data_IF_127646332091
#
_entry.id   IF_127646332091
#
_cell.length_a   1.000
_cell.length_b   1.000
_cell.length_c   1.000
_cell.angle_alpha   90.00
_cell.angle_beta   90.00
_cell.angle_gamma   90.00
#
_symmetry.space_group_name_H-M   'P 1'
#
loop_
_entity.id
_entity.type
_entity.pdbx_description
1 polymer ?
#
# COMPACT_ATOMS: atom_id res chain seq x y z
N UNK A 1 53.66 40.51 2.56
CA UNK A 1 52.11 40.22 3.38
C UNK A 1 51.30 39.40 2.54
N UNK A 2 51.37 38.44 2.75
CA UNK A 2 49.89 37.45 2.18
C UNK A 2 50.13 36.23 3.14
N UNK A 3 48.73 36.70 4.01
CA UNK A 3 48.02 36.04 5.00
C UNK A 3 46.89 35.02 4.55
N UNK A 4 47.89 33.75 4.28
CA UNK A 4 46.91 32.57 3.89
C UNK A 4 45.84 32.38 5.46
N UNK A 5 44.79 32.74 4.79
CA UNK A 5 43.69 32.20 5.76
C UNK A 5 43.83 30.50 5.36
N UNK A 6 43.86 29.64 6.47
CA UNK A 6 43.63 28.49 6.48
C UNK A 6 42.24 28.48 7.50
N UNK A 7 41.22 28.60 6.70
CA UNK A 7 39.63 28.19 7.08
C UNK A 7 39.70 26.59 7.66
N UNK A 8 39.85 25.85 8.79
CA UNK A 8 39.76 25.38 9.24
C UNK A 8 37.88 25.05 9.05
N UNK A 9 37.80 23.49 8.53
CA UNK A 9 36.83 22.68 8.03
C UNK A 9 35.93 22.88 9.16
N UNK A 10 34.36 23.07 9.32
CA UNK A 10 33.44 23.52 10.21
C UNK A 10 34.18 21.91 10.94
N UNK A 11 33.83 21.75 12.40
CA UNK A 11 34.38 20.63 13.20
C UNK A 11 33.46 19.23 13.01
N UNK A 12 32.15 19.46 12.10
CA UNK A 12 31.07 18.94 11.74
C UNK A 12 31.28 17.89 10.88
N UNK A 13 32.25 18.52 9.59
CA UNK A 13 32.37 17.73 8.55
C UNK A 13 33.31 16.52 8.45
N UNK A 14 34.47 17.07 9.21
CA UNK A 14 35.25 15.77 9.31
C UNK A 14 34.80 15.06 10.73
N UNK A 15 33.97 15.23 11.19
CA UNK A 15 33.34 14.06 12.12
C UNK A 15 32.32 13.23 11.44
N UNK A 16 31.14 13.97 11.00
CA UNK A 16 30.65 13.13 10.02
C UNK A 16 31.60 11.94 8.92
N UNK A 17 32.36 12.58 8.01
CA UNK A 17 33.29 12.07 7.08
C UNK A 17 33.95 10.73 7.91
N UNK A 18 34.59 10.35 9.31
CA UNK A 18 35.03 10.16 9.89
C UNK A 18 33.84 8.87 10.22
N UNK A 19 32.93 9.15 11.11
CA UNK A 19 31.91 8.24 11.06
C UNK A 19 31.03 7.36 10.23
N UNK A 20 30.93 8.12 9.45
CA UNK A 20 30.63 7.29 7.53
C UNK A 20 31.76 6.60 7.33
N UNK A 21 32.92 7.02 7.22
CA UNK A 21 33.75 6.30 6.67
C UNK A 21 33.82 4.97 7.69
N UNK A 22 33.38 4.32 8.80
CA UNK A 22 33.40 3.22 9.16
C UNK A 22 31.78 2.54 8.71
N UNK A 23 31.73 1.16 8.96
CA UNK A 23 30.47 0.62 8.40
C UNK A 23 29.34 0.63 9.98
N UNK A 24 28.31 0.93 9.85
CA UNK A 24 27.97 1.28 10.88
C UNK A 24 27.53 -0.49 12.04
N UNK A 25 27.96 -0.19 13.28
CA UNK A 25 28.44 -0.94 14.52
C UNK A 25 27.41 -0.99 15.40
N UNK A 26 26.92 -2.47 16.08
CA UNK A 26 26.27 -2.27 16.99
C UNK A 26 26.59 -3.43 18.15
N UNK A 27 26.81 -3.11 19.04
CA UNK A 27 27.09 -3.99 20.14
C UNK A 27 26.27 -5.15 20.64
N UNK A 28 26.09 -6.08 20.31
CA UNK A 28 25.32 -7.33 20.56
C UNK A 28 25.97 -8.33 21.22
N UNK A 29 24.99 -9.09 22.17
CA UNK A 29 25.15 -10.29 23.13
C UNK A 29 25.56 -11.56 22.16
N UNK A 30 25.93 -12.68 22.08
CA UNK A 30 25.87 -13.88 21.81
C UNK A 30 24.86 -14.58 21.83
N UNK A 31 23.65 -14.91 20.85
CA UNK A 31 22.70 -15.16 21.45
C UNK A 31 22.61 -16.64 21.62
N UNK A 32 23.75 -17.53 21.30
CA UNK A 32 23.53 -19.20 21.40
C UNK A 32 23.63 -19.31 22.78
N UNK A 33 24.39 -18.01 23.42
CA UNK A 33 24.51 -18.61 25.28
C UNK A 33 23.36 -18.14 26.49
N UNK A 34 22.52 -17.32 25.66
CA UNK A 34 21.20 -16.71 26.21
C UNK A 34 20.55 -17.61 26.68
N UNK A 35 20.02 -17.78 28.43
CA UNK A 35 18.82 -18.09 28.67
C UNK A 35 17.67 -17.24 28.36
N UNK A 36 16.41 -18.04 27.91
CA UNK A 36 15.15 -17.09 27.64
C UNK A 36 15.03 -15.65 28.49
N UNK A 37 15.47 -16.04 29.84
CA UNK A 37 15.15 -14.31 30.58
C UNK A 37 16.08 -13.47 30.30
N UNK A 38 17.45 -13.46 29.90
CA UNK A 38 18.43 -12.83 29.54
C UNK A 38 17.70 -12.28 27.53
N UNK A 39 17.65 -13.54 26.75
CA UNK A 39 17.15 -13.20 25.71
C UNK A 39 16.01 -12.17 25.91
N UNK A 40 14.77 -12.16 26.50
CA UNK A 40 13.74 -11.08 26.92
C UNK A 40 14.45 -9.67 27.00
N UNK A 41 15.45 -9.39 28.13
CA UNK A 41 16.32 -8.41 28.67
C UNK A 41 16.80 -7.84 27.31
N UNK A 42 17.56 -8.67 26.81
CA UNK A 42 18.24 -7.91 25.34
C UNK A 42 17.23 -7.78 24.34
N UNK A 43 16.32 -8.28 24.44
CA UNK A 43 15.13 -7.87 23.41
C UNK A 43 14.22 -6.40 23.61
N UNK A 44 14.27 -6.35 24.86
CA UNK A 44 13.83 -5.02 25.58
C UNK A 44 14.92 -4.07 25.17
N UNK A 45 16.30 -4.17 25.52
CA UNK A 45 17.42 -3.10 25.06
C UNK A 45 17.12 -2.97 23.80
N UNK A 46 17.26 -3.29 22.68
CA UNK A 46 16.84 -3.67 21.54
C UNK A 46 15.79 -2.95 21.08
N UNK A 47 14.34 -3.08 21.29
CA UNK A 47 13.56 -2.26 21.47
C UNK A 47 14.17 -0.93 21.90
N UNK A 48 14.42 -0.32 23.08
CA UNK A 48 14.80 0.67 23.80
C UNK A 48 15.73 1.73 22.26
N UNK A 49 16.35 0.67 21.92
CA UNK A 49 17.52 0.61 20.88
C UNK A 49 16.94 1.85 19.83
N UNK A 50 16.11 0.83 18.91
CA UNK A 50 14.98 1.12 17.93
C UNK A 50 14.24 2.41 18.03
N UNK A 51 13.64 2.46 19.08
CA UNK A 51 12.84 3.78 20.23
C UNK A 51 13.83 5.19 19.37
N UNK A 52 15.36 5.08 19.94
CA UNK A 52 15.96 6.11 20.00
C UNK A 52 17.04 6.07 18.88
N UNK A 53 17.01 5.06 18.13
CA UNK A 53 17.51 5.12 16.68
C UNK A 53 16.55 6.18 15.76
N UNK A 54 15.33 6.11 16.27
CA UNK A 54 13.60 6.06 15.12
C UNK A 54 13.48 7.53 15.73
N UNK A 55 13.82 8.28 17.00
CA UNK A 55 13.54 9.82 17.37
C UNK A 55 15.07 10.35 16.89
N UNK A 56 16.75 9.85 16.55
CA UNK A 56 17.17 10.57 15.52
C UNK A 56 16.85 10.46 14.64
N UNK A 57 16.25 9.50 13.60
CA UNK A 57 15.85 9.62 12.15
C UNK A 57 15.22 10.80 12.44
N UNK A 58 14.35 11.13 13.17
CA UNK A 58 13.16 12.29 13.02
C UNK A 58 14.21 13.24 13.51
N UNK A 59 14.97 13.60 14.37
CA UNK A 59 15.44 14.60 14.10
C UNK A 59 16.39 14.98 12.82
N UNK A 60 17.57 14.05 12.07
CA UNK A 60 17.56 14.20 10.83
C UNK A 60 16.84 14.55 10.26
N UNK A 61 15.72 14.09 9.75
CA UNK A 61 14.68 14.23 8.70
C UNK A 61 14.26 15.85 8.86
N UNK A 62 14.02 16.44 9.99
CA UNK A 62 13.66 18.01 10.36
C UNK A 62 15.13 19.08 9.71
N UNK A 63 16.16 18.46 10.19
CA UNK A 63 17.16 19.03 9.51
C UNK A 63 17.55 19.22 8.09
N UNK A 64 17.02 18.13 7.62
CA UNK A 64 17.32 18.32 6.06
C UNK A 64 15.53 19.25 5.70
N UNK A 65 14.28 18.85 6.31
CA UNK A 65 13.57 19.96 6.19
C UNK A 65 13.73 21.33 5.79
N UNK A 66 14.45 21.87 7.33
CA UNK A 66 15.31 22.60 7.41
C UNK A 66 15.86 23.72 6.06
N UNK A 67 16.67 22.53 5.75
CA UNK A 67 17.58 23.07 4.85
C UNK A 67 17.02 23.02 3.58
N UNK A 68 15.51 23.23 3.21
CA UNK A 68 15.10 23.00 1.97
C UNK A 68 13.69 23.98 2.30
N UNK A 69 14.08 25.34 2.20
CA UNK A 69 12.82 26.01 2.79
C UNK A 69 11.81 26.43 1.20
N UNK A 70 10.53 26.68 1.73
CA UNK A 70 9.50 26.76 0.20
C UNK A 70 9.96 28.08 -0.29
N UNK A 71 10.72 28.60 0.22
CA UNK A 71 11.52 30.10 -0.66
C UNK A 71 11.93 30.19 -2.31
N UNK A 72 12.58 28.66 -2.24
CA UNK A 72 13.63 28.28 -2.90
C UNK A 72 12.60 27.79 -4.45
N UNK A 73 11.30 27.47 -4.29
CA UNK A 73 9.96 27.02 -5.22
C UNK A 73 9.78 28.03 -6.26
N UNK A 74 9.70 27.67 -6.96
CA UNK A 74 9.51 28.47 -8.87
C UNK A 74 8.08 29.16 -7.98
N UNK A 75 7.72 30.19 -8.54
CA UNK A 75 6.78 31.24 -7.82
C UNK A 75 5.51 30.80 -9.10
N UNK A 76 4.30 30.95 -8.28
CA UNK A 76 3.10 30.64 -9.27
C UNK A 76 2.74 31.05 -10.53
N UNK A 77 2.47 30.31 -11.54
CA UNK A 77 2.83 30.34 -13.19
C UNK A 77 4.24 30.28 -14.30
N UNK A 78 5.01 29.95 -13.07
CA UNK A 78 6.27 29.09 -13.69
C UNK A 78 6.33 27.65 -13.98
N UNK A 79 6.45 27.65 -15.42
CA UNK A 79 6.53 26.16 -15.53
C UNK A 79 6.42 24.79 -14.65
N UNK A 80 7.89 25.17 -14.18
CA UNK A 80 7.81 23.98 -12.54
C UNK A 80 7.55 24.18 -11.62
N UNK A 81 6.57 25.40 -11.59
CA UNK A 81 5.63 25.50 -10.43
C UNK A 81 4.61 24.07 -10.37
N UNK A 82 4.22 24.20 -8.67
CA UNK A 82 2.96 23.19 -8.84
C UNK A 82 1.80 23.22 -9.05
N UNK A 83 1.35 22.77 -9.80
CA UNK A 83 -0.19 23.09 -11.04
C UNK A 83 -0.85 21.85 -10.08
N UNK A 84 -0.74 20.98 -9.21
CA UNK A 84 -1.84 20.07 -8.68
C UNK A 84 -1.02 18.96 -7.30
N UNK A 85 -1.60 18.69 -6.62
CA UNK A 85 -0.95 17.71 -5.93
C UNK A 85 -0.63 18.66 -3.86
N UNK A 86 -0.63 17.14 -3.35
CA UNK A 86 -0.50 17.49 -1.71
C UNK A 86 1.19 18.31 -2.22
N UNK A 87 1.65 19.03 -1.42
CA UNK A 87 2.93 19.74 -0.63
C UNK A 87 3.59 19.19 0.39
N UNK A 88 4.60 20.09 0.74
CA UNK A 88 5.51 18.84 1.78
C UNK A 88 4.31 19.02 3.00
N UNK A 89 4.41 17.72 3.77
CA UNK A 89 3.93 17.48 5.04
C UNK A 89 4.35 18.46 6.50
N UNK A 90 5.62 19.14 5.71
CA UNK A 90 6.43 20.13 7.01
C UNK A 90 6.35 21.48 6.69
N UNK A 91 5.28 22.29 7.07
CA UNK A 91 5.38 23.81 6.73
C UNK A 91 6.54 24.30 6.57
N UNK A 92 6.74 25.34 5.74
CA UNK A 92 7.51 26.18 5.51
C UNK A 92 8.58 25.13 4.56
N UNK A 93 8.55 24.34 4.30
CA UNK A 93 9.21 23.55 3.42
C UNK A 93 9.32 22.88 1.72
N UNK A 94 9.88 22.96 1.07
CA UNK A 94 9.64 22.97 -0.38
C UNK A 94 8.89 21.98 -0.58
N UNK A 95 8.19 22.27 -2.11
CA UNK A 95 7.23 20.76 -2.71
C UNK A 95 8.25 19.75 -2.82
N UNK A 96 9.63 20.04 -3.40
CA UNK A 96 10.32 19.00 -3.68
C UNK A 96 10.76 18.01 -2.44
N UNK A 97 10.55 18.17 -1.22
CA UNK A 97 11.24 18.00 -0.19
C UNK A 97 11.12 15.95 0.16
N UNK A 98 9.75 15.80 -0.19
CA UNK A 98 9.54 14.57 0.15
C UNK A 98 9.88 13.60 -1.21
N UNK A 99 10.55 14.26 -2.41
CA UNK A 99 10.82 13.31 -3.56
C UNK A 99 12.40 13.45 -2.92
N UNK A 100 13.04 14.61 -2.47
CA UNK A 100 14.47 14.78 -2.06
C UNK A 100 14.77 13.23 -0.97
N UNK A 101 13.42 13.58 0.21
CA UNK A 101 13.66 12.79 1.29
C UNK A 101 13.26 10.81 0.88
N UNK A 102 12.58 10.66 -0.13
CA UNK A 102 12.52 9.83 -0.64
C UNK A 102 13.62 8.93 -1.30
N UNK A 103 14.46 10.06 -2.09
CA UNK A 103 15.63 9.54 -2.69
C UNK A 103 16.76 8.62 -1.87
N UNK A 104 16.81 10.06 -0.68
CA UNK A 104 17.74 9.37 0.74
C UNK A 104 16.95 8.17 1.33
N UNK A 105 15.64 8.04 1.49
CA UNK A 105 15.18 6.63 2.26
C UNK A 105 15.38 5.43 1.45
N UNK A 106 16.01 5.72 -0.25
CA UNK A 106 15.16 4.57 -0.56
C UNK A 106 13.82 3.81 -0.98
N UNK A 107 12.92 4.96 -1.03
CA UNK A 107 11.75 4.73 -0.77
C UNK A 107 10.73 5.15 -1.46
N UNK A 108 9.71 4.56 -1.69
CA UNK A 108 8.33 5.23 -2.39
C UNK A 108 8.03 6.90 -1.84
N UNK A 109 8.02 7.78 -2.83
CA UNK A 109 7.44 8.99 -2.22
C UNK A 109 6.06 9.34 -0.97
N UNK A 110 5.48 8.07 -1.17
CA UNK A 110 4.15 8.11 -0.03
C UNK A 110 4.76 7.94 0.89
N UNK A 111 5.96 6.54 1.31
CA UNK A 111 6.27 6.66 2.49
C UNK A 111 7.07 7.66 3.04
N UNK A 112 8.02 8.55 2.33
CA UNK A 112 8.73 9.36 3.09
C UNK A 112 7.85 10.56 3.21
N UNK A 113 6.39 11.27 2.59
CA UNK A 113 5.49 11.82 3.18
C UNK A 113 5.02 11.75 4.09
N UNK A 114 5.09 9.97 4.66
CA UNK A 114 4.94 9.85 6.02
C UNK A 114 5.50 9.83 7.06
N UNK A 115 7.10 9.63 7.05
CA UNK A 115 7.94 9.52 7.40
C UNK A 115 8.33 11.21 7.90
N UNK A 116 8.21 12.07 6.96
CA UNK A 116 8.16 13.83 7.25
C UNK A 116 7.42 14.20 7.97
N UNK A 117 5.49 14.01 7.83
CA UNK A 117 4.86 14.34 8.57
C UNK A 117 5.23 13.69 10.19
N UNK A 118 5.11 12.48 10.30
CA UNK A 118 6.20 11.78 11.58
C UNK A 118 6.90 12.85 12.61
N UNK A 119 7.76 12.97 11.53
CA UNK A 119 8.75 13.96 12.15
C UNK A 119 8.48 14.95 13.05
N UNK A 120 7.58 16.10 11.58
CA UNK A 120 7.64 17.03 12.48
C UNK A 120 6.40 17.26 13.60
N UNK A 121 5.26 16.28 13.68
CA UNK A 121 4.93 16.29 14.48
C UNK A 121 4.97 15.50 16.27
N UNK A 122 6.21 14.87 15.46
CA UNK A 122 6.65 14.41 16.74
C UNK A 122 7.62 15.38 17.41
N UNK A 123 9.00 16.05 16.60
CA UNK A 123 9.87 17.06 17.09
C UNK A 123 9.19 18.62 17.32
N UNK A 124 8.39 19.00 16.67
CA UNK A 124 7.87 20.21 16.57
C UNK A 124 6.62 20.43 17.67
N UNK A 125 5.62 19.64 17.27
CA UNK A 125 3.83 19.79 17.95
C UNK A 125 4.07 19.10 18.88
N UNK A 126 4.96 17.77 19.35
CA UNK A 126 4.70 16.90 20.51
C UNK A 126 6.28 16.56 21.13
N UNK A 127 6.79 18.07 21.53
CA UNK A 127 8.58 17.44 21.97
C UNK A 127 8.63 16.38 22.82
N UNK A 128 7.07 16.61 24.02
CA UNK A 128 7.54 15.41 24.90
C UNK A 128 7.14 13.96 24.68
N UNK A 129 6.40 13.72 23.54
CA UNK A 129 6.49 12.23 23.07
C UNK A 129 8.00 12.03 22.54
N UNK A 130 8.19 12.99 21.94
CA UNK A 130 10.07 12.78 21.65
C UNK A 130 10.82 12.44 22.08
N UNK A 131 10.88 13.10 23.25
CA UNK A 131 11.63 13.28 24.37
C UNK A 131 11.54 11.76 25.02
N UNK A 132 10.51 11.55 25.33
CA UNK A 132 10.70 9.82 25.78
C UNK A 132 10.72 8.94 24.75
N UNK A 133 10.61 9.11 23.26
CA UNK A 133 11.62 8.07 22.60
C UNK A 133 12.52 8.23 22.12
N UNK A 134 13.19 9.03 22.29
CA UNK A 134 14.40 9.70 22.40
C UNK A 134 15.54 9.22 23.73
N UNK A 135 14.74 8.82 24.56
CA UNK A 135 15.04 7.84 26.00
C UNK A 135 14.92 6.65 25.79
N UNK A 136 14.21 6.09 24.87
CA UNK A 136 14.15 4.33 24.93
C UNK A 136 12.83 4.29 25.70
N UNK A 137 12.06 5.12 26.56
CA UNK A 137 10.80 4.65 27.29
C UNK A 137 10.00 4.82 26.29
N UNK A 138 9.30 4.58 24.88
CA UNK A 138 8.23 4.99 24.07
C UNK A 138 9.02 4.25 22.96
N UNK A 139 8.16 3.01 22.32
CA UNK A 139 8.53 2.46 21.23
C UNK A 139 7.90 3.64 20.28
N UNK A 140 8.63 3.45 18.74
CA UNK A 140 8.01 4.19 17.81
C UNK A 140 6.58 4.12 17.11
N UNK A 141 6.48 3.00 17.53
CA UNK A 141 4.57 2.60 16.87
C UNK A 141 3.83 3.27 18.19
N UNK A 142 3.84 3.45 18.88
CA UNK A 142 3.09 4.36 20.07
C UNK A 142 3.59 5.77 19.98
N UNK A 143 4.76 6.05 19.45
CA UNK A 143 4.79 7.16 19.36
C UNK A 143 4.14 7.67 18.14
N UNK A 144 4.00 7.00 16.88
CA UNK A 144 3.53 7.05 15.86
C UNK A 144 1.91 7.23 16.17
N UNK A 145 1.10 6.72 17.06
CA UNK A 145 -0.03 6.88 17.38
C UNK A 145 -0.13 8.03 18.19
N UNK A 146 0.49 8.75 18.75
CA UNK A 146 0.15 10.25 18.94
C UNK A 146 0.00 11.17 18.11
N UNK A 147 1.00 11.20 17.08
CA UNK A 147 0.93 11.87 15.53
C UNK A 147 0.40 11.65 15.19
N UNK A 148 -0.12 10.37 14.44
CA UNK A 148 -1.42 10.28 13.88
C UNK A 148 -3.00 10.87 14.23
N UNK A 149 -2.79 10.51 15.68
CA UNK A 149 -4.40 10.78 16.78
C UNK A 149 -4.25 12.52 16.35
N UNK A 150 -3.25 12.72 16.98
CA UNK A 150 -3.52 14.18 17.29
C UNK A 150 -2.48 15.06 16.66
N UNK A 151 -2.03 14.82 14.99
CA UNK A 151 -1.88 15.28 13.91
C UNK A 151 -2.42 16.57 13.34
N UNK A 152 -3.76 16.36 13.51
CA UNK A 152 -4.72 17.96 12.77
C UNK A 152 -4.96 18.31 13.78
N UNK A 153 -4.89 17.93 15.21
CA UNK A 153 -5.67 18.65 16.46
C UNK A 153 -4.42 19.93 16.40
N UNK A 154 -5.51 21.31 17.05
CA UNK A 154 -5.00 22.37 17.90
C UNK A 154 -3.55 21.96 19.02
N UNK A 155 -2.92 22.86 18.75
CA UNK A 155 -1.71 23.15 19.68
C UNK A 155 -2.41 22.96 21.19
N UNK A 156 -3.35 24.19 21.31
CA UNK A 156 -4.54 23.27 22.56
C UNK A 156 -4.98 22.21 22.79
N UNK A 157 -5.36 21.90 22.39
CA UNK A 157 -5.70 20.18 22.41
C UNK A 157 -4.29 19.25 22.64
N UNK A 158 -3.63 19.53 22.34
CA UNK A 158 -1.85 18.79 22.13
C UNK A 158 -1.78 18.83 23.58
N UNK A 159 -1.15 20.40 23.73
CA UNK A 159 -1.02 20.66 25.26
C UNK A 159 -1.72 20.26 26.49
N UNK A 160 -2.71 19.91 26.42
CA UNK A 160 -3.60 19.12 27.19
C UNK A 160 -3.85 18.03 27.34
N UNK A 161 -3.65 17.11 25.94
CA UNK A 161 -4.42 15.54 25.64
C UNK A 161 -2.94 15.40 26.19
N UNK A 162 -2.05 15.43 25.72
CA UNK A 162 -0.44 14.55 25.56
C UNK A 162 -0.08 14.63 27.75
N UNK A 163 0.26 15.27 28.40
CA UNK A 163 0.31 15.56 29.45
C UNK A 163 -0.40 14.63 30.38
N UNK A 164 -1.96 14.43 30.02
CA UNK A 164 -2.87 13.29 30.51
C UNK A 164 -2.82 11.83 30.24
N UNK A 165 -1.93 11.69 28.38
CA UNK A 165 -2.18 10.48 28.71
C UNK A 165 -0.59 9.64 28.16
N UNK A 166 0.10 10.60 28.38
CA UNK A 166 1.78 10.26 28.16
C UNK A 166 2.59 9.06 29.10
N UNK A 167 2.01 9.18 30.61
CA UNK A 167 2.72 9.16 31.66
C UNK A 167 1.99 7.75 31.92
N UNK A 168 1.13 7.38 30.99
CA UNK A 168 0.79 5.78 30.79
C UNK A 168 0.98 5.02 29.33
N UNK A 169 1.28 5.74 28.42
CA UNK A 169 0.81 5.22 26.92
C UNK A 169 2.37 4.26 26.93
N UNK A 170 3.16 3.70 27.58
CA UNK A 170 4.25 2.90 27.57
C UNK A 170 3.79 1.50 27.76
N UNK A 171 2.95 1.75 28.96
CA UNK A 171 1.99 0.17 29.15
C UNK A 171 0.74 -0.22 28.60
N UNK A 172 0.51 1.08 27.66
CA UNK A 172 -1.39 0.27 27.43
C UNK A 172 -0.81 -0.37 25.53
N UNK A 173 -1.89 -1.01 24.93
CA UNK A 173 -1.80 -1.48 23.56
C UNK A 173 -2.21 -0.58 23.12
N UNK A 174 -1.32 -0.39 21.61
CA UNK A 174 -1.37 0.60 20.66
C UNK A 174 -3.16 0.82 20.55
N UNK A 175 -3.86 -0.02 20.24
CA UNK A 175 -5.45 -0.10 20.29
C UNK A 175 -6.28 0.66 21.28
N UNK A 176 -5.88 0.64 22.56
CA UNK A 176 -5.83 0.96 23.54
C UNK A 176 -5.43 2.33 24.05
N UNK A 177 -4.45 2.92 23.27
CA UNK A 177 -3.74 3.82 23.21
C UNK A 177 -4.36 5.17 22.32
N UNK A 178 -4.81 4.70 21.22
CA UNK A 178 -5.32 5.08 20.17
C UNK A 178 -6.56 5.48 20.99
N UNK A 179 -7.77 4.63 21.06
CA UNK A 179 -8.65 4.99 22.08
C UNK A 179 -9.14 6.15 23.05
N UNK A 180 -7.77 5.45 23.77
CA UNK A 180 -8.02 6.75 24.78
C UNK A 180 -7.19 8.12 24.14
N UNK A 181 -6.48 8.57 23.35
CA UNK A 181 -5.86 9.73 22.80
C UNK A 181 -7.23 10.20 22.12
N UNK A 182 -7.71 9.56 21.48
CA UNK A 182 -9.33 9.52 20.74
C UNK A 182 -10.37 10.88 21.61
N UNK A 183 -10.79 9.86 23.02
CA UNK A 183 -11.50 9.78 23.66
C UNK A 183 -11.18 11.34 24.62
N UNK A 184 -9.69 11.35 25.00
CA UNK A 184 -9.13 12.44 25.19
C UNK A 184 -9.19 13.99 24.35
N UNK A 185 -8.66 13.78 23.39
CA UNK A 185 -8.99 15.14 22.01
C UNK A 185 -10.75 15.40 22.07
N UNK A 186 -11.07 14.33 21.86
CA UNK A 186 -12.87 14.49 21.71
C UNK A 186 -13.59 15.70 23.22
N UNK A 187 -12.92 14.35 24.16
CA UNK A 187 -13.49 15.60 25.74
C UNK A 187 -12.30 17.09 25.68
N UNK A 188 -11.82 17.29 25.03
CA UNK A 188 -10.63 18.61 25.25
C UNK A 188 -11.04 19.62 24.18
N UNK A 189 -11.85 19.39 22.82
CA UNK A 189 -12.38 19.98 21.68
C UNK A 189 -13.55 18.86 20.84
N UNK A 190 -14.76 19.47 21.03
CA UNK A 190 -16.09 18.40 20.74
C UNK A 190 -16.39 19.20 19.34
N UNK A 191 -16.23 20.66 19.38
CA UNK A 191 -16.52 21.07 18.41
C UNK A 191 -15.49 20.66 16.83
N UNK A 192 -14.06 20.73 17.00
CA UNK A 192 -13.59 20.49 16.44
C UNK A 192 -13.22 18.66 16.00
N UNK A 193 -13.38 17.76 17.13
CA UNK A 193 -13.87 16.65 16.61
C UNK A 193 -14.99 16.37 15.50
N UNK A 194 -16.23 17.15 15.90
CA UNK A 194 -17.14 17.19 14.91
C UNK A 194 -16.75 17.83 13.54
N UNK A 195 -16.16 18.95 13.73
CA UNK A 195 -15.99 19.33 12.20
C UNK A 195 -15.17 18.13 11.47
N UNK A 196 -14.43 17.20 12.21
CA UNK A 196 -13.58 16.76 11.47
C UNK A 196 -14.00 15.46 11.03
N UNK A 197 -15.45 14.78 12.06
CA UNK A 197 -15.88 13.94 11.36
C UNK A 197 -16.45 14.28 10.11
N UNK A 198 -17.47 15.76 10.11
CA UNK A 198 -17.84 16.25 8.85
C UNK A 198 -16.75 15.55 7.69
N UNK A 199 -15.45 16.84 7.85
CA UNK A 199 -14.81 16.39 6.82
C UNK A 199 -14.31 14.40 6.58
N UNK A 200 -14.22 13.49 7.43
CA UNK A 200 -13.82 12.31 7.01
C UNK A 200 -14.53 12.16 6.40
N UNK A 201 -16.27 12.13 6.54
CA UNK A 201 -17.20 11.72 5.30
C UNK A 201 -17.16 12.35 3.82
N UNK A 202 -16.23 13.74 4.12
CA UNK A 202 -16.23 13.91 2.42
C UNK A 202 -14.86 12.99 1.91
N UNK A 203 -13.97 12.18 2.47
CA UNK A 203 -13.17 11.53 2.05
C UNK A 203 -13.49 9.77 1.85
N UNK A 204 -15.08 9.48 2.52
CA UNK A 204 -15.84 8.40 1.95
C UNK A 204 -15.38 7.60 0.74
N UNK A 205 -15.19 6.79 0.30
CA UNK A 205 -14.07 6.52 -0.68
C UNK A 205 -14.21 4.32 -0.63
N UNK A 206 -14.69 3.74 -2.01
CA UNK A 206 -14.48 2.83 -2.08
C UNK A 206 -13.22 2.11 -2.65
N UNK A 207 -12.22 1.46 -2.54
CA UNK A 207 -10.65 0.95 -3.05
C UNK A 207 -10.38 -0.60 -3.05
N UNK A 208 -9.11 -0.84 -4.06
CA UNK A 208 -9.59 -1.82 -4.38
C UNK A 208 -7.91 -1.82 -4.21
N UNK A 209 -7.31 -3.26 -3.77
CA UNK A 209 -5.92 -3.08 -4.03
C UNK A 209 -5.41 -4.89 -4.11
N UNK A 210 -4.27 -5.27 -4.79
CA UNK A 210 -3.97 -6.63 -4.74
C UNK A 210 -4.01 -7.58 -3.26
N UNK A 211 -3.85 -8.66 -3.05
CA UNK A 211 -3.11 -9.55 -1.95
C UNK A 211 -2.95 -10.59 -2.24
N UNK A 212 -2.23 -11.81 -1.33
CA UNK A 212 -1.67 -12.72 -2.02
C UNK A 212 -2.49 -13.89 -2.97
N UNK A 213 -1.93 -14.68 -3.51
CA UNK A 213 -2.75 -15.72 -4.11
C UNK A 213 -3.97 -15.55 -5.25
N UNK A 214 -3.73 -14.87 -5.78
CA UNK A 214 -4.32 -14.12 -6.81
C UNK A 214 -5.83 -13.55 -5.94
N UNK A 215 -5.92 -12.78 -4.64
CA UNK A 215 -7.09 -12.53 -3.96
C UNK A 215 -6.70 -10.90 -4.08
N UNK A 216 -8.10 -10.34 -3.92
CA UNK A 216 -8.45 -8.90 -4.07
C UNK A 216 -8.83 -8.18 -2.45
N UNK A 217 -8.44 -6.98 -2.20
CA UNK A 217 -9.89 -6.70 -1.31
C UNK A 217 -10.30 -5.33 -2.04
N UNK A 218 -11.44 -5.56 -1.40
CA UNK A 218 -12.25 -4.06 -1.64
C UNK A 218 -12.50 -3.97 -0.19
N UNK A 219 -11.88 -2.69 -0.38
CA UNK A 219 -12.09 -1.69 0.84
C UNK A 219 -12.85 -0.48 0.79
N UNK A 220 -13.74 -0.77 2.03
CA UNK A 220 -15.03 0.74 2.06
C UNK A 220 -15.09 1.37 3.49
N UNK A 221 -14.20 2.68 2.82
CA UNK A 221 -14.48 3.96 4.17
C UNK A 221 -15.69 4.81 4.02
N UNK A 222 -16.34 4.95 4.93
CA UNK A 222 -17.76 5.80 5.05
C UNK A 222 -17.80 5.87 6.64
N UNK A 223 -19.02 6.68 6.67
CA UNK A 223 -19.31 6.79 8.20
C UNK A 223 -19.43 5.88 9.28
N UNK A 224 -19.05 6.41 10.06
CA UNK A 224 -19.27 4.57 11.19
C UNK A 224 -20.45 3.79 11.27
N UNK A 225 -21.64 5.03 11.47
CA UNK A 225 -22.85 4.36 11.38
C UNK A 225 -23.46 3.68 10.15
N UNK A 226 -22.64 3.94 8.96
CA UNK A 226 -23.07 3.30 7.50
C UNK A 226 -22.42 1.90 7.65
N UNK A 227 -21.25 1.97 7.72
CA UNK A 227 -20.45 0.74 8.01
C UNK A 227 -20.78 -0.10 8.79
N UNK A 228 -21.21 0.01 10.42
CA UNK A 228 -21.96 -0.57 10.86
C UNK A 228 -23.58 -1.22 9.89
N UNK A 229 -24.12 -0.36 9.35
CA UNK A 229 -24.88 -1.35 9.36
C UNK A 229 -24.62 -1.98 8.29
N UNK A 230 -23.77 -1.69 7.00
CA UNK A 230 -22.97 -2.69 5.89
C UNK A 230 -22.84 -4.06 6.65
N UNK A 231 -22.05 -3.60 7.53
CA UNK A 231 -21.71 -5.28 8.48
C UNK A 231 -23.14 -5.82 9.08
N UNK A 232 -23.45 -5.23 9.84
CA UNK A 232 -24.96 -5.85 10.54
C UNK A 232 -25.47 -6.51 9.04
N UNK A 233 -25.88 -5.48 8.19
CA UNK A 233 -26.64 -6.75 6.48
C UNK A 233 -25.95 -7.94 6.27
N UNK A 234 -24.61 -7.86 5.82
CA UNK A 234 -23.45 -9.16 5.91
C UNK A 234 -23.62 -10.14 6.83
N UNK A 235 -22.91 -9.96 7.81
CA UNK A 235 -23.22 -10.87 9.12
C UNK A 235 -24.82 -11.47 9.04
N UNK A 236 -25.60 -11.06 9.30
CA UNK A 236 -27.47 -11.55 9.47
C UNK A 236 -27.40 -12.69 7.82
N UNK A 237 -26.93 -12.23 6.37
CA UNK A 237 -26.80 -13.17 5.34
C UNK A 237 -26.34 -14.01 5.46
N UNK A 238 -25.11 -13.94 6.72
CA UNK A 238 -24.34 -15.19 6.31
C UNK A 238 -24.47 -16.30 7.49
N UNK A 239 -24.96 -15.49 8.11
CA UNK A 239 -25.41 -16.49 9.48
C UNK A 239 -27.19 -17.01 9.38
N UNK A 240 -27.74 -16.43 8.19
CA UNK A 240 -28.98 -16.96 7.49
C UNK A 240 -28.47 -18.60 6.35
N UNK A 241 -27.67 -18.26 5.87
CA UNK A 241 -26.53 -19.40 5.29
C UNK A 241 -26.58 -20.52 5.82
N UNK A 242 -25.30 -19.74 6.97
CA UNK A 242 -25.22 -21.28 7.95
C UNK A 242 -26.30 -21.64 8.72
N UNK A 243 -27.40 -20.91 9.32
CA UNK A 243 -28.68 -21.41 9.50
C UNK A 243 -29.66 -22.60 8.74
N UNK A 244 -29.32 -22.58 7.49
CA UNK A 244 -29.79 -23.59 6.25
C UNK A 244 -28.83 -24.29 5.81
N UNK A 245 -28.05 -24.70 6.99
CA UNK A 245 -27.07 -25.84 6.53
C UNK A 245 -25.39 -25.69 5.81
N UNK A 246 -25.83 -24.63 5.73
CA UNK A 246 -24.16 -24.04 4.98
C UNK A 246 -23.01 -24.16 6.31
N UNK A 247 -22.02 -25.20 6.07
CA UNK A 247 -21.23 -25.32 6.93
C UNK A 247 -19.81 -24.88 6.38
N UNK A 248 -19.63 -24.33 5.85
CA UNK A 248 -18.65 -23.05 5.40
C UNK A 248 -17.98 -22.22 6.39
N UNK A 249 -16.82 -21.79 6.27
CA UNK A 249 -16.79 -21.02 7.30
C UNK A 249 -17.04 -19.78 7.35
N UNK A 250 -17.43 -19.01 8.43
CA UNK A 250 -18.46 -17.73 8.34
C UNK A 250 -17.94 -16.90 7.27
N UNK A 251 -16.81 -16.37 7.51
CA UNK A 251 -16.35 -15.45 7.06
C UNK A 251 -16.18 -15.36 5.31
N UNK A 252 -16.27 -16.78 4.64
CA UNK A 252 -16.79 -17.04 3.45
C UNK A 252 -17.95 -16.85 3.32
N UNK A 253 -18.88 -17.08 3.75
CA UNK A 253 -20.20 -17.13 3.73
C UNK A 253 -20.55 -14.59 3.57
N UNK A 254 -20.31 -14.28 4.74
CA UNK A 254 -19.48 -12.82 4.82
C UNK A 254 -19.45 -12.46 3.37
N UNK A 255 -18.40 -13.13 2.89
CA UNK A 255 -17.55 -12.77 2.14
C UNK A 255 -18.81 -12.76 0.86
N UNK A 256 -19.27 -13.68 0.29
CA UNK A 256 -20.13 -14.11 -0.43
C UNK A 256 -21.61 -13.19 -0.40
N UNK A 257 -21.69 -13.26 0.78
CA UNK A 257 -22.96 -12.08 1.07
C UNK A 257 -22.61 -10.73 0.95
N UNK A 258 -21.68 -9.98 0.88
CA UNK A 258 -21.63 -9.33 0.33
C UNK A 258 -21.29 -9.33 -1.62
N UNK A 259 -20.51 -9.70 -1.67
CA UNK A 259 -20.50 -9.84 -3.14
C UNK A 259 -21.67 -10.04 -3.74
N UNK A 260 -22.72 -10.89 -3.73
CA UNK A 260 -23.80 -10.76 -4.03
C UNK A 260 -24.48 -9.37 -3.96
N UNK A 261 -24.69 -8.89 -2.33
CA UNK A 261 -25.42 -7.43 -2.42
C UNK A 261 -24.53 -6.31 -3.42
N UNK A 262 -24.01 -6.36 -3.99
CA UNK A 262 -22.90 -5.49 -4.47
C UNK A 262 -23.39 -5.97 -6.40
N UNK A 263 -23.28 -6.87 -6.55
CA UNK A 263 -23.17 -7.46 -7.80
C UNK A 263 -24.67 -7.73 -8.48
N UNK A 264 -25.56 -7.70 -7.35
CA UNK A 264 -27.15 -8.12 -7.26
C UNK A 264 -28.14 -6.62 -6.82
N UNK A 265 -27.75 -5.44 -7.44
CA UNK A 265 -28.26 -4.66 -6.52
C UNK A 265 -30.24 -5.29 -6.69
N UNK A 266 -30.94 -5.21 -5.99
CA UNK A 266 -31.90 -6.18 -5.86
C UNK A 266 -33.52 -4.92 -6.45
N UNK A 267 -32.60 -4.18 -7.10
CA UNK A 267 -33.92 -3.00 -7.79
C UNK A 267 -34.06 -3.21 -8.87
N UNK A 268 -35.26 -3.87 -9.67
CA UNK A 268 -35.51 -3.64 -10.66
C UNK A 268 -36.05 -2.66 -11.78
N UNK A 269 -35.73 -1.58 -10.74
CA UNK A 269 -36.39 -0.56 -11.81
C UNK A 269 -35.02 0.82 -11.82
N UNK A 270 -34.01 0.30 -11.53
CA UNK A 270 -32.72 0.91 -11.83
C UNK A 270 -31.99 0.02 -13.24
N UNK A 271 -31.69 0.95 -13.72
CA UNK A 271 -30.41 0.22 -15.17
C UNK A 271 -29.62 -0.74 -14.51
N UNK A 272 -30.04 -2.26 -15.68
CA UNK A 272 -28.46 -2.64 -15.50
C UNK A 272 -27.29 -2.12 -15.07
N UNK A 273 -26.84 -1.70 -14.24
CA UNK A 273 -25.11 -1.76 -14.11
C UNK A 273 -24.39 -2.60 -14.70
N UNK A 274 -24.10 -2.83 -15.57
CA UNK A 274 -22.61 -3.22 -16.59
C UNK A 274 -21.49 -3.23 -15.60
N UNK A 275 -20.89 -4.64 -15.67
CA UNK A 275 -19.90 -4.47 -15.10
C UNK A 275 -18.54 -4.81 -15.70
N UNK A 276 -17.40 -4.07 -15.85
CA UNK A 276 -16.18 -3.98 -16.82
C UNK A 276 -15.22 -5.35 -15.54
N UNK A 277 -14.61 -5.74 -16.51
CA UNK A 277 -13.66 -6.99 -16.37
C UNK A 277 -12.96 -6.85 -17.12
N UNK A 278 -11.13 -6.71 -16.45
CA UNK A 278 -9.75 -6.79 -17.71
C UNK A 278 -9.68 -8.00 -17.41
N UNK A 279 -9.25 -8.60 -18.72
CA UNK A 279 -8.06 -10.14 -18.27
C UNK A 279 -6.62 -10.02 -19.77
N UNK A 280 -5.97 -10.22 -18.46
CA UNK A 280 -4.44 -10.31 -19.51
C UNK A 280 -4.29 -11.99 -19.36
N UNK A 281 -4.31 -12.45 -20.69
CA UNK A 281 -3.61 -13.69 -20.87
C UNK A 281 -2.30 -13.70 -21.29
N UNK A 282 -1.06 -13.61 -20.94
CA UNK A 282 -0.25 -14.23 -21.56
C UNK A 282 -0.63 -15.53 -22.56
N UNK A 283 0.11 -15.80 -24.02
CA UNK A 283 0.36 -16.99 -24.27
C UNK A 283 0.73 -18.19 -24.26
N UNK A 284 2.07 -18.16 -23.20
CA UNK A 284 2.37 -19.00 -22.93
C UNK A 284 1.25 -19.46 -21.57
N UNK A 285 0.38 -18.48 -20.37
CA UNK A 285 -0.45 -19.32 -19.66
C UNK A 285 -1.61 -19.86 -20.15
N UNK A 286 -1.93 -19.64 -21.68
CA UNK A 286 -3.06 -20.49 -22.16
C UNK A 286 -2.95 -21.83 -22.46
N UNK A 287 -1.36 -22.09 -22.83
CA UNK A 287 -1.14 -23.15 -23.15
C UNK A 287 -1.43 -24.30 -22.07
N UNK A 288 -2.05 -25.44 -22.46
CA UNK A 288 -2.65 -26.55 -21.61
C UNK A 288 -0.98 -27.36 -21.44
N UNK A 289 -0.61 -27.59 -20.55
CA UNK A 289 0.15 -28.58 -19.36
C UNK A 289 -0.22 -29.48 -20.34
N UNK A 290 1.11 -30.36 -21.11
CA UNK A 290 0.83 -31.59 -22.17
C UNK A 290 0.59 -31.56 -23.40
N UNK A 291 -0.53 -30.54 -23.53
CA UNK A 291 -0.88 -30.54 -25.41
C UNK A 291 0.50 -29.96 -26.25
N UNK A 292 1.37 -29.04 -25.54
CA UNK A 292 2.67 -28.52 -26.27
C UNK A 292 3.68 -28.36 -25.65
N UNK A 293 3.91 -29.68 -24.45
CA UNK A 293 5.07 -29.67 -23.41
C UNK A 293 6.50 -30.08 -24.44
N UNK A 294 6.96 -30.43 -26.00
CA UNK A 294 7.81 -30.39 -26.82
C UNK A 294 8.60 -29.83 -27.22
N UNK A 295 7.85 -28.24 -27.32
CA UNK A 295 8.40 -27.33 -28.26
C UNK A 295 9.27 -26.21 -27.90
N UNK A 296 9.44 -26.30 -25.65
CA UNK A 296 10.41 -25.23 -25.63
C UNK A 296 11.58 -26.16 -24.39
N UNK A 297 12.41 -26.46 -24.86
CA UNK A 297 13.64 -26.90 -24.11
C UNK A 297 14.08 -25.91 -22.87
N UNK A 298 13.77 -24.78 -23.14
CA UNK A 298 14.06 -23.49 -22.21
C UNK A 298 13.19 -23.23 -21.16
N UNK A 299 11.94 -23.87 -20.82
CA UNK A 299 10.78 -23.81 -19.78
C UNK A 299 11.21 -24.28 -18.85
N UNK A 300 12.50 -24.17 -17.90
CA UNK A 300 13.11 -24.66 -16.69
C UNK A 300 11.60 -23.24 -15.68
N UNK A 301 11.49 -24.32 -14.41
CA UNK A 301 10.59 -23.43 -13.32
C UNK A 301 12.04 -21.95 -13.08
N UNK A 302 13.29 -22.55 -13.04
CA UNK A 302 14.21 -20.91 -13.05
C UNK A 302 13.83 -20.37 -14.07
N UNK A 303 13.92 -20.28 -14.97
CA UNK A 303 13.68 -19.61 -16.47
C UNK A 303 12.42 -19.01 -16.40
N UNK A 304 11.01 -19.35 -15.39
CA UNK A 304 10.19 -18.48 -15.56
C UNK A 304 10.27 -17.96 -14.46
N UNK A 305 10.56 -17.93 -13.53
CA UNK A 305 11.13 -16.97 -12.25
C UNK A 305 12.26 -15.95 -12.70
N UNK A 306 13.05 -16.41 -13.48
CA UNK A 306 13.74 -15.50 -13.99
C UNK A 306 13.31 -14.42 -14.65
N UNK A 307 12.78 -14.48 -16.23
CA UNK A 307 11.50 -13.86 -16.91
C UNK A 307 10.47 -13.51 -15.67
N UNK A 308 9.87 -13.53 -14.68
CA UNK A 308 8.83 -13.19 -13.83
C UNK A 308 9.75 -11.89 -13.25
N UNK A 309 10.87 -12.05 -12.31
CA UNK A 309 11.48 -11.53 -12.05
C UNK A 309 12.38 -10.17 -13.07
N UNK A 310 12.38 -10.44 -13.98
CA UNK A 310 12.77 -9.31 -14.85
C UNK A 310 11.14 -8.74 -15.48
N UNK A 311 9.91 -8.86 -14.95
CA UNK A 311 9.24 -8.31 -15.42
C UNK A 311 8.16 -8.72 -16.46
N UNK A 312 8.92 -10.36 -16.84
CA UNK A 312 7.79 -10.56 -17.87
C UNK A 312 6.29 -10.66 -17.57
N UNK A 313 5.28 -10.52 -18.73
CA UNK A 313 3.90 -10.66 -18.27
C UNK A 313 3.13 -12.16 -17.58
N UNK A 314 2.75 -11.39 -16.45
CA UNK A 314 2.23 -12.54 -15.80
C UNK A 314 0.14 -12.61 -15.92
N UNK A 315 -0.60 -13.72 -15.96
CA UNK A 315 -1.82 -13.44 -15.95
C UNK A 315 -2.68 -12.43 -15.06
N UNK A 316 -3.29 -11.48 -15.64
CA UNK A 316 -3.68 -10.61 -14.65
C UNK A 316 -5.22 -10.35 -14.57
N UNK A 317 -6.09 -10.13 -13.61
CA UNK A 317 -7.60 -9.99 -13.96
C UNK A 317 -7.57 -8.50 -12.65
N UNK A 318 -7.95 -7.46 -13.51
CA UNK A 318 -8.33 -5.91 -12.87
C UNK A 318 -6.79 -5.72 -12.71
N UNK A 319 -5.66 -5.92 -12.98
CA UNK A 319 -4.23 -5.63 -13.43
C UNK A 319 -3.54 -6.37 -11.87
N UNK A 320 -4.55 -7.37 -11.07
CA UNK A 320 -3.95 -7.89 -10.33
C UNK A 320 -3.66 -9.51 -10.47
N UNK A 321 -2.18 -10.27 -10.69
CA UNK A 321 -1.65 -11.32 -10.84
C UNK A 321 -2.32 -12.53 -10.52
N UNK A 322 -2.20 -13.39 -10.93
CA UNK A 322 -3.24 -14.27 -10.77
C UNK A 322 -2.57 -15.63 -11.70
N UNK A 323 -2.93 -17.33 -11.17
CA UNK A 323 -2.10 -18.24 -11.87
C UNK A 323 -2.64 -18.45 -13.38
N UNK A 324 -1.92 -19.21 -14.07
CA UNK A 324 -2.22 -19.27 -14.74
C UNK A 324 -2.93 -20.93 -14.83
N UNK A 325 -3.80 -21.27 -14.17
CA UNK A 325 -4.60 -22.50 -13.41
C UNK A 325 -5.54 -21.84 -13.44
N UNK A 326 -6.08 -20.43 -12.62
CA UNK A 326 -7.16 -19.90 -12.25
C UNK A 326 -7.00 -19.06 -13.80
N UNK A 327 -6.56 -18.38 -14.29
CA UNK A 327 -6.66 -17.94 -15.50
C UNK A 327 -7.64 -19.11 -16.37
N UNK A 328 -7.06 -20.17 -16.74
CA UNK A 328 -8.43 -20.92 -17.76
C UNK A 328 -9.23 -21.67 -17.29
N UNK A 329 -9.54 -21.63 -15.67
CA UNK A 329 -10.95 -21.86 -14.64
C UNK A 329 -11.50 -20.67 -15.15
N UNK A 330 -11.51 -19.52 -14.99
CA UNK A 330 -12.38 -17.91 -15.43
C UNK A 330 -12.63 -18.26 -16.16
N UNK A 331 -11.56 -18.12 -17.79
CA UNK A 331 -11.79 -18.43 -19.23
C UNK A 331 -12.79 -19.53 -19.32
N UNK A 332 -12.95 -20.70 -18.55
CA UNK A 332 -14.18 -22.04 -18.42
C UNK A 332 -15.54 -21.44 -18.24
N UNK A 333 -15.34 -20.63 -16.74
CA UNK A 333 -16.83 -19.99 -16.19
C UNK A 333 -17.30 -19.16 -17.32
N UNK A 334 -16.48 -18.06 -17.47
CA UNK A 334 -17.35 -16.95 -18.38
C UNK A 334 -17.38 -18.10 -19.94
N UNK A 335 -17.24 -18.91 -20.21
CA UNK A 335 -17.67 -19.45 -21.74
C UNK A 335 -18.60 -20.47 -20.98
N UNK A 336 -19.04 -20.57 -19.94
CA UNK A 336 -20.15 -21.72 -19.16
C UNK A 336 -21.06 -20.43 -19.17
N UNK A 337 -20.92 -19.48 -19.22
CA UNK A 337 -22.04 -18.40 -18.70
C UNK A 337 -22.50 -17.54 -20.16
N UNK A 338 -21.60 -18.21 -20.93
CA UNK A 338 -22.46 -17.74 -22.16
C UNK A 338 -21.88 -15.92 -22.44
N UNK A 339 -20.92 -15.42 -21.84
CA UNK A 339 -20.63 -14.24 -21.53
C UNK A 339 -20.45 -13.50 -23.13
N UNK A 340 -21.52 -12.84 -23.85
CA UNK A 340 -21.62 -12.07 -24.71
C UNK A 340 -21.21 -10.97 -24.52
N UNK A 341 -20.54 -10.12 -25.73
CA UNK A 341 -20.59 -8.33 -25.66
C UNK A 341 -21.96 -8.27 -25.57
N UNK A 342 -22.25 -7.33 -24.48
CA UNK A 342 -23.87 -6.64 -23.56
C UNK A 342 -24.11 -5.76 -25.07
N UNK A 343 -25.65 -5.85 -25.36
CA UNK A 343 -26.18 -3.95 -26.25
C UNK A 343 -25.52 -3.00 -25.86
N UNK A 344 -24.27 -2.58 -26.73
CA UNK A 344 -23.54 -1.13 -26.00
C UNK A 344 -22.52 -1.55 -25.38
N UNK A 345 -21.56 -2.95 -25.26
CA UNK A 345 -20.52 -3.24 -24.92
C UNK A 345 -19.56 -4.00 -25.68
N UNK A 346 -18.57 -4.13 -24.91
CA UNK A 346 -17.23 -4.54 -26.15
C UNK A 346 -16.35 -5.47 -25.44
N UNK A 347 -16.53 -6.62 -26.17
CA UNK A 347 -15.05 -7.58 -25.71
C UNK A 347 -13.86 -7.30 -26.67
N UNK A 348 -13.02 -7.10 -26.28
CA UNK A 348 -11.48 -6.91 -27.06
C UNK A 348 -10.78 -7.55 -26.09
N UNK A 349 -10.42 -8.48 -27.06
CA UNK A 349 -8.89 -9.45 -26.96
C UNK A 349 -7.22 -8.31 -27.27
N UNK A 350 -6.61 -8.34 -26.18
CA UNK A 350 -4.83 -7.85 -26.66
C UNK A 350 -4.11 -9.29 -26.68
N UNK A 351 -3.75 -9.33 -27.30
CA UNK A 351 -2.31 -9.80 -27.64
C UNK A 351 -0.90 -9.13 -27.21
N UNK A 352 -0.43 -9.32 -26.62
CA UNK A 352 0.82 -9.36 -26.00
C UNK A 352 2.06 -10.25 -26.58
N UNK A 353 3.38 -9.57 -26.33
CA UNK A 353 4.30 -10.95 -26.53
C UNK A 353 4.83 -11.10 -25.34
N UNK A 354 5.86 -11.65 -24.97
CA UNK A 354 6.62 -12.17 -24.12
C UNK A 354 7.42 -11.02 -23.22
N UNK A 355 7.40 -9.88 -24.23
CA UNK A 355 8.42 -8.21 -23.35
C UNK A 355 6.68 -7.87 -22.89
N UNK A 356 5.16 -7.96 -23.23
CA UNK A 356 4.08 -7.18 -23.15
C UNK A 356 3.88 -6.15 -23.61
N UNK A 357 4.45 -6.28 -24.88
CA UNK A 357 4.12 -5.18 -26.18
C UNK A 357 3.08 -5.78 -26.83
N UNK A 358 1.86 -4.63 -27.18
CA UNK A 358 0.74 -5.22 -27.35
C UNK A 358 0.84 -5.64 -29.07
N UNK A 359 0.76 -6.80 -29.47
CA UNK A 359 1.01 -6.74 -30.70
C UNK A 359 0.15 -6.99 -31.92
N UNK A 360 -1.65 -7.00 -31.24
CA UNK A 360 -2.61 -7.16 -31.73
C UNK A 360 -3.67 -6.78 -31.01
N UNK A 361 -4.99 -5.98 -31.21
CA UNK A 361 -6.35 -6.10 -30.69
C UNK A 361 -7.29 -6.67 -31.77
N UNK A 362 -8.51 -7.34 -31.05
CA UNK A 362 -9.47 -8.15 -32.01
C UNK A 362 -10.61 -8.56 -31.12
N UNK A 363 -11.28 -8.63 -31.43
CA UNK A 363 -12.59 -9.55 -31.31
C UNK A 363 -12.48 -10.73 -30.56
N UNK A 364 -13.42 -11.69 -29.81
CA UNK A 364 -13.33 -12.91 -29.52
C UNK A 364 -13.90 -14.15 -30.85
N UNK A 365 -15.00 -13.31 -31.51
CA UNK A 365 -15.13 -13.74 -32.88
C UNK A 365 -14.48 -13.64 -34.17
N UNK A 366 -13.58 -12.47 -33.94
CA UNK A 366 -12.08 -12.24 -34.49
C UNK A 366 -11.47 -13.73 -34.94
N UNK A 367 -11.11 -13.93 -33.48
CA UNK A 367 -10.10 -14.87 -32.87
C UNK A 367 -10.72 -16.03 -33.36
N UNK A 368 -12.29 -16.43 -33.16
CA UNK A 368 -12.82 -17.76 -33.45
C UNK A 368 -12.88 -17.75 -34.83
N UNK A 369 -13.23 -17.13 -35.51
CA UNK A 369 -12.52 -17.72 -37.24
C UNK A 369 -11.46 -17.78 -37.67
N UNK A 370 -10.48 -16.76 -37.12
CA UNK A 370 -9.02 -17.24 -37.54
C UNK A 370 -8.31 -18.47 -36.79
N UNK A 371 -8.69 -18.77 -35.90
CA UNK A 371 -9.11 -20.41 -35.10
C UNK A 371 -9.32 -21.31 -36.12
N UNK A 372 -10.70 -21.30 -36.70
CA UNK A 372 -11.43 -22.01 -37.37
C UNK A 372 -10.74 -22.35 -38.98
N UNK A 373 -10.68 -21.20 -39.29
CA UNK A 373 -9.53 -21.18 -40.87
C UNK A 373 -8.42 -21.67 -40.98
N UNK A 374 -7.62 -22.14 -39.60
CA UNK A 374 -6.71 -22.57 -39.78
C UNK A 374 -5.48 -22.12 -40.24
N UNK A 375 -4.50 -22.61 -40.52
CA UNK A 375 -3.04 -22.03 -41.18
C UNK A 375 -3.32 -22.31 -42.47
N UNK A 376 -3.56 -20.54 -43.19
CA UNK A 376 -3.42 -20.31 -44.80
C UNK A 376 -2.67 -21.28 -45.29
N UNK A 377 -1.42 -21.77 -44.93
CA UNK A 377 -0.13 -22.79 -45.63
C UNK A 377 -0.58 -24.04 -45.50
N UNK A 378 -1.65 -24.62 -44.46
CA UNK A 378 -1.02 -26.31 -44.12
C UNK A 378 -2.85 -26.71 -43.92
N UNK A 379 -3.79 -25.92 -43.87
CA UNK A 379 -5.25 -26.00 -43.85
C UNK A 379 -5.81 -25.92 -42.12
N UNK A 380 -6.90 -26.64 -42.48
CA UNK A 380 -7.43 -26.26 -40.68
C UNK A 380 -7.54 -27.73 -39.66
N UNK A 381 -6.84 -28.84 -40.24
CA UNK A 381 -6.12 -29.80 -39.69
C UNK A 381 -4.84 -29.52 -39.21
N UNK A 382 -4.00 -28.84 -39.58
CA UNK A 382 -2.70 -29.34 -39.92
C UNK A 382 -1.87 -29.03 -38.48
N UNK A 383 -1.02 -29.40 -37.65
CA UNK A 383 -0.05 -28.98 -36.72
C UNK A 383 0.96 -28.10 -37.46
N UNK A 384 1.28 -26.80 -37.37
CA UNK A 384 2.63 -26.12 -37.89
C UNK A 384 2.72 -24.97 -36.59
N UNK A 385 3.98 -24.62 -36.51
CA UNK A 385 4.40 -24.04 -36.05
C UNK A 385 4.65 -22.56 -36.93
N UNK A 386 3.85 -22.26 -37.69
CA UNK A 386 4.05 -21.06 -38.61
C UNK A 386 3.71 -19.80 -37.83
N UNK A 387 4.29 -18.64 -38.01
CA UNK A 387 3.86 -17.43 -37.37
C UNK A 387 2.17 -16.91 -37.47
#
# INVERSE_FOLDING_TARGET
>A
MTTTGAESPPLGDGLVGLLLSRGPSIERLPVEVLSPEQAAAELERVQARKAMDAAYEAELVMVLAAARPDTDDPPPGHPGARRRGSGSPVPGTSEFFPDELAAVLNSARAYATGVASDAYQLVERIPAVHAERAAGRLDPYRARVFADVLGTASDEVVAVVVPAVLPTAAGLSSGVLRKRLIAAAVAADEEFAEQRRVEAERRAAVRTYATADGMAVLATELPAPVTAAMWSRIDRAAQLARASGDDRPIDLLRAEAHAAMVLQPGDPDRPACTAHLEITAPLSALRTPGRHAAADPTATPAAAVARAAAGGCTPTVGRMPITAAHLRELLSQLDALGVQAPAGGSLAVAITGDDGRLLATGTAADLARLASRGCPTHGATARCDCP
#
